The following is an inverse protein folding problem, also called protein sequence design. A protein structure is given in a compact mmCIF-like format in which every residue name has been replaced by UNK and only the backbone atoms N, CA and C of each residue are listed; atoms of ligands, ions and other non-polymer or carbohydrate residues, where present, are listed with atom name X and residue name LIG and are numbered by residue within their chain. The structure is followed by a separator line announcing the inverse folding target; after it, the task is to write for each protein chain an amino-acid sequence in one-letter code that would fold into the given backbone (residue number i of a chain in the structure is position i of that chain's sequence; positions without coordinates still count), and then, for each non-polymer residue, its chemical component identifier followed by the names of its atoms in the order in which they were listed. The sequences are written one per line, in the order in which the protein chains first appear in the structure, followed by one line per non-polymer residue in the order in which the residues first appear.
data_IF_465306413349
#
_entry.id   IF_465306413349
#
_cell.length_a   1.000
_cell.length_b   1.000
_cell.length_c   1.000
_cell.angle_alpha   90.00
_cell.angle_beta   90.00
_cell.angle_gamma   90.00
#
_symmetry.space_group_name_H-M   'P 1'
#
loop_
_entity.id
_entity.type
_entity.pdbx_description
1 polymer ?
#
# COMPACT_ATOMS: atom_id res chain seq x y z
N UNK A 1 -7.20 -0.08 42.48
CA UNK A 1 -6.97 -0.53 41.03
C UNK A 1 -5.66 0.48 40.03
N UNK A 2 -4.77 0.09 40.74
CA UNK A 2 -3.15 0.38 40.42
C UNK A 2 -3.22 0.28 38.36
N UNK A 3 -3.30 1.77 37.85
CA UNK A 3 -3.15 1.38 36.11
C UNK A 3 -1.33 0.80 35.95
N UNK A 4 -1.13 -0.58 35.80
CA UNK A 4 -0.07 -0.56 35.04
C UNK A 4 0.02 -0.43 33.71
N UNK A 5 -0.56 0.65 32.96
CA UNK A 5 0.72 1.60 31.97
C UNK A 5 1.72 1.90 32.24
N UNK A 6 2.62 0.93 32.01
CA UNK A 6 4.44 2.09 31.93
C UNK A 6 4.31 3.08 31.09
N UNK A 7 4.36 4.17 31.66
CA UNK A 7 4.47 5.53 31.16
C UNK A 7 5.59 5.01 30.48
N UNK A 8 4.36 5.42 28.64
CA UNK A 8 5.43 5.45 27.12
C UNK A 8 6.43 6.59 27.90
N UNK A 9 7.76 7.12 27.55
CA UNK A 9 8.64 7.79 27.64
C UNK A 9 8.53 8.56 26.25
N UNK A 10 8.73 9.39 26.13
CA UNK A 10 9.15 9.95 24.93
C UNK A 10 9.59 9.04 23.97
N UNK A 11 8.24 8.86 22.87
CA UNK A 11 8.36 7.74 21.77
C UNK A 11 9.45 7.80 21.04
N UNK A 12 10.21 9.31 21.11
CA UNK A 12 11.49 9.68 20.13
C UNK A 12 12.60 8.77 21.29
N UNK A 13 12.68 9.12 21.98
CA UNK A 13 14.12 8.24 22.51
C UNK A 13 13.32 6.45 22.65
N UNK A 14 12.44 6.33 23.02
CA UNK A 14 12.08 5.11 22.75
C UNK A 14 12.47 4.29 21.42
N UNK A 15 12.19 5.19 20.26
CA UNK A 15 12.67 4.86 19.19
C UNK A 15 14.07 4.79 18.53
N UNK A 16 14.87 5.76 19.39
CA UNK A 16 16.09 6.20 19.49
C UNK A 16 17.35 4.79 19.96
N UNK A 17 16.48 4.37 21.07
CA UNK A 17 16.98 3.70 22.34
C UNK A 17 16.60 2.13 21.33
N UNK A 18 15.72 1.97 20.87
CA UNK A 18 15.34 0.60 19.80
C UNK A 18 16.28 0.74 18.77
N UNK A 19 16.32 1.33 18.06
CA UNK A 19 17.63 1.87 16.86
C UNK A 19 18.98 1.85 17.10
N UNK A 20 19.32 2.14 18.58
CA UNK A 20 20.86 2.15 18.72
C UNK A 20 20.49 0.69 19.35
N UNK A 21 20.03 -0.10 19.80
CA UNK A 21 20.19 -1.46 20.23
C UNK A 21 20.30 -2.26 18.95
N UNK A 22 19.35 -2.37 18.19
CA UNK A 22 19.11 -3.14 16.99
C UNK A 22 20.36 -3.18 15.97
N UNK A 23 20.90 -1.65 16.03
CA UNK A 23 22.37 -1.09 15.27
C UNK A 23 23.26 -2.13 15.92
N UNK A 24 23.92 -1.91 17.18
CA UNK A 24 24.79 -2.50 18.18
C UNK A 24 24.66 -4.38 18.00
N UNK A 25 23.50 -4.92 17.89
CA UNK A 25 23.22 -6.32 17.51
C UNK A 25 23.90 -6.57 15.98
N UNK A 26 24.37 -5.73 15.36
CA UNK A 26 24.73 -6.19 14.00
C UNK A 26 23.15 -6.45 13.15
N UNK A 27 22.71 -6.22 11.65
CA UNK A 27 22.04 -6.22 11.20
C UNK A 27 21.35 -7.88 10.51
N UNK A 28 21.91 -9.04 10.96
CA UNK A 28 21.32 -10.11 10.92
C UNK A 28 20.69 -10.12 12.32
N UNK A 29 19.23 -9.55 12.75
CA UNK A 29 18.45 -10.45 13.64
C UNK A 29 17.64 -11.04 13.39
N UNK A 30 17.21 -12.05 13.85
CA UNK A 30 16.29 -13.20 13.36
C UNK A 30 15.19 -12.72 12.67
N UNK A 31 15.02 -11.39 12.45
CA UNK A 31 13.94 -11.08 11.42
C UNK A 31 14.55 -11.02 9.90
N UNK A 32 15.47 -10.88 9.91
CA UNK A 32 16.49 -10.62 8.51
C UNK A 32 15.96 -12.47 8.00
N UNK A 33 16.62 -13.02 9.12
CA UNK A 33 16.60 -14.55 8.68
C UNK A 33 15.07 -14.59 7.91
N UNK A 34 13.76 -14.48 8.72
CA UNK A 34 12.84 -14.55 8.62
C UNK A 34 12.15 -14.09 7.06
N UNK A 35 12.73 -12.94 7.20
CA UNK A 35 12.10 -12.26 6.01
C UNK A 35 12.92 -12.67 4.93
N UNK A 36 14.15 -13.66 4.45
CA UNK A 36 14.78 -13.89 3.63
C UNK A 36 13.41 -15.47 3.49
N UNK A 37 13.80 -15.96 4.70
CA UNK A 37 12.91 -17.60 4.21
C UNK A 37 11.45 -17.17 4.03
N UNK A 38 10.90 -15.91 3.91
CA UNK A 38 9.49 -15.22 3.68
C UNK A 38 9.54 -15.09 2.07
N UNK A 39 10.75 -14.23 1.64
CA UNK A 39 10.86 -14.12 0.82
C UNK A 39 11.28 -15.60 -0.61
N UNK A 40 11.83 -16.40 0.29
CA UNK A 40 12.51 -17.48 -0.93
C UNK A 40 10.69 -18.13 -0.96
N UNK A 41 9.97 -18.31 -0.06
CA UNK A 41 8.67 -18.95 -0.32
C UNK A 41 7.62 -18.03 -0.52
N UNK A 42 8.11 -16.90 -1.04
CA UNK A 42 7.11 -15.95 -2.47
C UNK A 42 6.29 -14.76 -1.35
N UNK A 43 6.22 -15.25 -0.63
CA UNK A 43 5.89 -14.47 0.46
C UNK A 43 6.30 -12.69 0.57
N UNK A 44 5.66 -11.46 0.59
CA UNK A 44 6.42 -10.46 0.83
C UNK A 44 5.33 -9.65 1.72
N UNK A 45 5.83 -8.54 1.80
CA UNK A 45 5.94 -7.62 3.52
C UNK A 45 5.03 -6.54 2.34
N UNK A 46 3.99 -6.11 2.28
CA UNK A 46 3.21 -4.89 1.67
C UNK A 46 2.84 -4.60 2.43
N UNK A 47 3.20 -2.95 2.43
CA UNK A 47 2.60 -1.59 3.33
C UNK A 47 1.18 -1.31 3.50
N UNK A 48 0.60 -1.41 4.50
CA UNK A 48 -1.37 -1.66 4.47
C UNK A 48 -1.70 -0.20 5.28
N UNK A 49 -2.73 0.30 4.75
CA UNK A 49 -3.33 1.35 4.72
C UNK A 49 -4.93 1.12 5.18
N UNK A 50 -5.89 1.58 6.33
CA UNK A 50 -6.98 1.47 6.07
C UNK A 50 -7.66 2.67 6.09
N UNK A 51 -8.43 2.97 5.51
CA UNK A 51 -9.42 3.95 4.96
C UNK A 51 -10.74 4.04 5.55
N UNK A 52 -11.29 5.24 6.64
CA UNK A 52 -12.45 5.32 6.93
C UNK A 52 -13.35 6.54 6.10
N UNK A 53 -14.54 6.70 6.65
CA UNK A 53 -14.85 8.24 6.23
C UNK A 53 -14.27 9.21 6.70
N UNK A 54 -14.03 9.32 8.03
CA UNK A 54 -13.14 10.36 8.82
C UNK A 54 -11.63 10.03 8.71
N UNK A 55 -11.09 8.92 8.44
CA UNK A 55 -9.29 8.93 8.91
C UNK A 55 -9.00 8.04 7.74
N UNK A 56 -7.50 8.29 7.87
CA UNK A 56 -6.28 7.21 7.34
C UNK A 56 -5.89 6.71 8.36
N UNK A 57 -5.70 5.86 8.54
CA UNK A 57 -5.04 4.83 9.57
C UNK A 57 -3.95 3.74 9.30
N UNK A 58 -2.53 4.56 9.31
CA UNK A 58 -1.60 3.54 9.20
C UNK A 58 -1.31 2.41 10.05
N UNK A 59 -1.20 1.22 9.41
CA UNK A 59 -1.08 -0.09 10.02
C UNK A 59 -0.06 -0.85 9.93
N UNK A 60 0.94 -2.11 10.72
CA UNK A 60 1.71 -2.78 10.70
C UNK A 60 2.02 -3.12 9.07
N UNK A 61 2.80 -3.14 8.33
CA UNK A 61 3.30 -4.14 6.65
C UNK A 61 2.38 -5.25 7.22
N UNK A 62 1.68 -6.27 6.06
CA UNK A 62 1.39 -7.74 6.16
C UNK A 62 2.35 -8.41 5.24
N UNK A 63 2.80 -9.67 6.11
CA UNK A 63 3.33 -10.65 4.93
C UNK A 63 2.19 -11.46 4.58
N UNK A 64 2.01 -11.23 3.50
CA UNK A 64 1.25 -12.24 2.41
C UNK A 64 1.97 -12.81 1.11
N UNK A 65 1.29 -13.70 0.19
CA UNK A 65 1.87 -14.32 -0.43
C UNK A 65 1.59 -13.54 -1.90
N UNK A 66 2.85 -13.02 -2.42
CA UNK A 66 2.79 -12.25 -3.17
C UNK A 66 2.13 -12.95 -4.86
N UNK A 67 0.87 -11.92 -5.16
CA UNK A 67 0.56 -12.31 -6.64
C UNK A 67 1.89 -11.82 -7.71
N UNK A 68 1.40 -12.10 -8.63
CA UNK A 68 2.11 -11.09 -9.76
C UNK A 68 2.90 -9.77 -10.10
N UNK A 69 1.58 -9.56 -9.84
CA UNK A 69 1.72 -7.63 -9.11
C UNK A 69 2.83 -7.35 -8.31
N UNK A 70 2.71 -7.59 -7.18
CA UNK A 70 3.68 -7.66 -6.05
C UNK A 70 4.87 -8.07 -5.92
N UNK A 71 4.90 -9.22 -7.06
CA UNK A 71 6.41 -9.63 -8.25
C UNK A 71 7.19 -9.25 -8.96
N UNK A 72 6.71 -8.28 -9.76
CA UNK A 72 6.60 -7.62 -11.15
C UNK A 72 6.90 -6.35 -10.36
N UNK A 73 6.75 -5.41 -9.60
CA UNK A 73 5.83 -3.85 -9.11
C UNK A 73 6.78 -3.41 -8.08
N UNK A 74 6.98 -4.50 -7.20
CA UNK A 74 7.11 -4.08 -5.64
C UNK A 74 8.18 -4.65 -5.05
N UNK A 75 9.53 -4.36 -5.69
CA UNK A 75 10.78 -5.38 -5.48
C UNK A 75 11.06 -4.85 -4.23
N UNK A 76 10.80 -3.40 -3.34
CA UNK A 76 11.55 -3.07 -2.16
C UNK A 76 10.29 -2.97 -1.39
N UNK A 77 9.49 -3.22 -1.94
CA UNK A 77 7.78 -3.40 -0.64
C UNK A 77 7.27 -1.97 -0.48
N UNK A 78 7.96 -1.14 -1.08
CA UNK A 78 7.62 0.61 -1.12
C UNK A 78 6.87 0.77 -2.10
N UNK A 79 6.66 0.40 -3.07
CA UNK A 79 5.79 0.98 -4.49
C UNK A 79 4.45 0.23 -4.48
N UNK A 80 4.15 -0.01 -3.65
CA UNK A 80 2.96 -0.92 -3.56
C UNK A 80 2.24 -0.93 -2.03
N UNK A 81 0.88 -0.07 -2.20
CA UNK A 81 -0.06 -0.23 -0.95
C UNK A 81 -1.19 -1.02 -0.94
N UNK A 82 -1.03 -2.00 0.08
CA UNK A 82 -3.01 -2.22 0.26
C UNK A 82 -3.25 -1.18 1.21
N UNK A 83 -4.63 -0.95 0.26
CA UNK A 83 -5.74 -0.57 1.00
C UNK A 83 -6.87 -0.65 1.31
N UNK A 84 -7.38 -0.96 2.37
CA UNK A 84 -9.01 -1.01 2.85
C UNK A 84 -9.75 -0.68 3.52
N UNK A 85 -10.86 0.09 2.70
CA UNK A 85 -11.60 0.42 3.33
C UNK A 85 -12.59 -0.36 4.30
N UNK A 86 -13.04 0.68 5.56
CA UNK A 86 -13.31 -0.04 6.37
C UNK A 86 -14.57 1.58 6.90
N UNK A 87 -15.88 0.86 7.83
CA UNK A 87 -16.31 2.02 8.66
C UNK A 87 -15.26 2.04 9.63
N UNK A 88 -15.68 3.35 10.60
CA UNK A 88 -15.16 4.02 11.74
C UNK A 88 -14.83 2.69 12.92
N UNK A 89 -15.89 2.07 12.86
CA UNK A 89 -15.75 1.13 14.44
C UNK A 89 -14.49 -0.15 13.46
N UNK A 90 -13.88 -0.11 12.21
CA UNK A 90 -13.21 -1.36 11.36
C UNK A 90 -13.88 -2.22 11.14
N UNK A 91 -15.17 -2.16 10.92
CA UNK A 91 -16.06 -3.17 10.54
C UNK A 91 -16.37 -2.98 8.73
N UNK A 92 -16.89 -3.75 7.95
CA UNK A 92 -16.67 -3.42 6.67
C UNK A 92 -17.80 -2.22 6.44
N UNK A 93 -17.86 -1.40 5.47
CA UNK A 93 -18.98 -0.44 5.01
C UNK A 93 -19.91 -1.25 4.64
N UNK A 94 -21.31 -0.89 5.22
CA UNK A 94 -22.01 -1.30 4.72
C UNK A 94 -23.25 -0.35 4.46
N UNK A 95 -24.07 -0.25 3.39
CA UNK A 95 -25.76 0.79 3.19
C UNK A 95 -26.68 0.07 4.33
N UNK A 96 -26.39 -0.43 5.22
CA UNK A 96 -27.23 -0.20 6.27
C UNK A 96 -26.96 0.23 7.39
N UNK A 97 -25.15 0.29 7.84
CA UNK A 97 -25.03 1.21 8.70
C UNK A 97 -24.58 2.66 8.45
N UNK A 98 -23.91 2.86 7.62
CA UNK A 98 -23.11 3.80 6.78
C UNK A 98 -24.05 4.60 5.49
N UNK A 99 -24.19 5.59 5.22
CA UNK A 99 -25.13 6.11 4.07
C UNK A 99 -24.53 5.83 3.08
N UNK A 100 -24.79 5.12 1.80
CA UNK A 100 -24.87 5.43 0.51
C UNK A 100 -23.66 5.94 -0.26
N UNK A 101 -24.18 7.51 0.21
CA UNK A 101 -24.03 8.61 -0.12
C UNK A 101 -22.01 8.70 0.54
N UNK A 102 -21.70 8.50 1.57
CA UNK A 102 -20.76 8.80 2.54
C UNK A 102 -19.58 7.42 1.56
N UNK A 103 -20.23 5.92 1.58
CA UNK A 103 -19.32 5.13 0.79
C UNK A 103 -18.99 5.24 -0.14
N UNK A 104 -19.50 6.07 -1.40
CA UNK A 104 -19.85 6.65 -2.76
C UNK A 104 -18.42 7.47 -2.57
N UNK A 105 -18.96 9.04 -1.81
CA UNK A 105 -17.64 9.75 -1.45
C UNK A 105 -16.17 9.67 -1.19
N UNK A 106 -16.38 8.99 -0.32
CA UNK A 106 -15.39 8.06 0.57
C UNK A 106 -14.53 7.07 -0.82
N UNK A 107 -14.94 6.18 -1.24
CA UNK A 107 -14.59 5.58 -2.46
C UNK A 107 -14.08 6.37 -3.64
N UNK A 108 -14.76 7.23 -4.24
CA UNK A 108 -14.69 8.14 -5.22
C UNK A 108 -13.33 8.96 -5.49
N UNK A 109 -13.13 9.26 -3.71
CA UNK A 109 -12.32 10.37 -3.82
C UNK A 109 -10.96 9.62 -3.69
N UNK A 110 -10.95 8.51 -3.08
CA UNK A 110 -9.58 8.24 -3.16
C UNK A 110 -9.35 7.35 -4.38
N UNK A 111 -10.14 6.25 -4.93
CA UNK A 111 -10.00 5.94 -6.44
C UNK A 111 -9.65 6.60 -7.27
N UNK A 112 -10.35 8.34 -7.42
CA UNK A 112 -10.24 8.77 -8.69
C UNK A 112 -8.89 9.59 -8.11
N UNK A 113 -8.60 10.20 -7.11
CA UNK A 113 -7.65 11.20 -6.59
C UNK A 113 -5.68 10.64 -6.40
N UNK A 114 -6.18 9.48 -5.59
CA UNK A 114 -5.09 8.64 -5.14
C UNK A 114 -5.09 8.69 -3.84
N UNK A 115 -3.70 8.14 -3.28
CA UNK A 115 -3.12 8.90 -1.96
C UNK A 115 -1.96 9.53 -1.81
N UNK A 116 -1.24 10.22 -0.70
CA UNK A 116 -0.26 10.85 -1.06
C UNK A 116 0.25 10.08 0.51
N UNK A 117 1.58 9.55 0.67
CA UNK A 117 2.15 8.89 2.04
C UNK A 117 4.13 9.26 1.31
N UNK A 118 4.24 9.64 2.66
CA UNK A 118 5.85 9.37 2.49
C UNK A 118 6.30 10.51 1.77
N UNK A 119 5.83 11.57 1.24
CA UNK A 119 5.94 12.68 -0.20
C UNK A 119 6.10 11.70 -1.54
N UNK A 120 5.08 10.62 -1.84
CA UNK A 120 5.25 9.84 -3.60
C UNK A 120 3.71 9.38 -2.90
N UNK A 121 3.30 9.49 -4.36
CA UNK A 121 1.61 10.34 -4.79
C UNK A 121 1.41 8.18 -5.40
N UNK A 122 0.57 8.26 -4.97
CA UNK A 122 -0.09 6.71 -5.02
C UNK A 122 -1.43 6.29 -5.99
N UNK A 123 -2.05 5.94 -6.85
CA UNK A 123 -3.49 6.05 -7.68
C UNK A 123 -3.34 4.25 -7.43
N UNK A 124 -4.52 4.30 -7.60
CA UNK A 124 -5.55 2.85 -7.52
C UNK A 124 -4.53 1.92 -8.71
N UNK A 125 -4.56 1.06 -8.76
CA UNK A 125 -3.65 0.20 -9.56
C UNK A 125 -4.73 -0.84 -9.94
N UNK A 126 -5.29 -2.00 -8.93
CA UNK A 126 -6.56 -2.92 -9.08
C UNK A 126 -6.84 -3.52 -7.74
N UNK A 127 -7.73 -4.26 -7.77
CA UNK A 127 -7.83 -5.48 -6.25
C UNK A 127 -8.03 -7.04 -7.45
N UNK A 128 -7.74 -7.67 -6.41
CA UNK A 128 -7.57 -9.74 -6.84
C UNK A 128 -9.49 -9.70 -6.14
N UNK A 129 -9.81 -11.05 -6.62
CA UNK A 129 -10.90 -11.12 -5.81
C UNK A 129 -10.25 -11.40 -4.46
N UNK A 130 -9.41 -11.76 -3.59
CA UNK A 130 -9.03 -12.11 -2.50
C UNK A 130 -9.40 -10.67 -1.73
N UNK A 131 -8.91 -9.85 -2.52
CA UNK A 131 -8.99 -7.95 -2.09
C UNK A 131 -10.34 -7.60 -1.99
N UNK A 132 -11.13 -7.97 -3.11
CA UNK A 132 -12.40 -7.36 -3.12
C UNK A 132 -13.54 -7.85 -2.35
N UNK A 133 -13.00 -9.61 -1.59
CA UNK A 133 -13.87 -9.81 -0.31
C UNK A 133 -13.48 -8.80 1.18
N UNK A 134 -12.45 -8.73 1.06
CA UNK A 134 -11.84 -7.58 2.21
C UNK A 134 -12.19 -6.04 1.70
N UNK A 135 -12.86 -5.92 0.89
CA UNK A 135 -12.97 -4.61 1.23
C UNK A 135 -11.56 -3.58 0.37
N UNK A 136 -10.41 -4.40 -0.23
CA UNK A 136 -9.43 -4.07 -0.30
C UNK A 136 -8.73 -3.67 -1.64
N UNK A 137 -7.99 -3.23 -1.85
CA UNK A 137 -7.42 -2.40 -3.44
C UNK A 137 -6.06 -2.51 -3.07
N UNK A 138 -5.32 -2.81 -4.69
CA UNK A 138 -3.57 -2.17 -4.61
C UNK A 138 -3.68 -0.79 -5.14
N UNK A 139 -2.64 -0.41 -3.97
CA UNK A 139 -2.74 1.04 -4.82
C UNK A 139 -0.94 1.03 -5.33
N UNK A 140 -0.83 1.94 -6.02
CA UNK A 140 0.72 1.89 -6.72
C UNK A 140 1.04 3.18 -6.78
N UNK A 141 2.56 3.14 -6.70
CA UNK A 141 3.20 4.84 -6.93
C UNK A 141 2.91 4.92 -8.36
N UNK A 142 2.31 6.45 -8.59
CA UNK A 142 2.18 7.02 -9.88
C UNK A 142 3.07 7.03 -10.64
N UNK A 143 4.38 7.57 -10.27
CA UNK A 143 5.55 8.17 -10.70
C UNK A 143 6.64 8.22 -9.84
N UNK A 144 7.98 7.68 -10.43
CA UNK A 144 9.21 7.97 -9.66
C UNK A 144 9.32 9.66 -9.44
N UNK A 145 10.91 9.98 -8.64
CA UNK A 145 10.89 11.01 -8.48
C UNK A 145 11.75 11.59 -10.09
N UNK A 146 12.21 10.81 -11.15
CA UNK A 146 12.55 11.36 -11.58
C UNK A 146 11.71 12.01 -13.02
N UNK A 147 11.11 10.66 -13.19
CA UNK A 147 9.55 11.31 -13.98
C UNK A 147 9.15 12.82 -13.52
N UNK A 148 8.35 13.02 -12.47
CA UNK A 148 7.87 14.12 -11.56
C UNK A 148 9.11 15.11 -12.39
N UNK A 149 10.29 14.82 -11.87
CA UNK A 149 11.24 16.13 -12.30
C UNK A 149 11.12 16.25 -13.62
N UNK A 150 11.57 15.55 -14.90
CA UNK A 150 11.08 15.50 -16.15
C UNK A 150 10.08 16.38 -16.44
N UNK A 151 8.89 15.79 -15.85
CA UNK A 151 7.65 16.43 -16.03
C UNK A 151 7.19 17.74 -16.23
N UNK A 152 8.31 18.34 -14.66
CA UNK A 152 8.13 19.89 -14.31
C UNK A 152 8.80 20.26 -15.48
N UNK A 153 10.11 19.64 -15.94
CA UNK A 153 10.94 20.46 -16.22
C UNK A 153 10.31 21.27 -18.00
N UNK A 154 9.11 19.82 -18.24
CA UNK A 154 8.79 20.25 -19.79
C UNK A 154 7.65 21.09 -19.68
N UNK A 155 6.79 20.70 -18.67
CA UNK A 155 5.67 21.34 -18.45
C UNK A 155 5.23 22.72 -17.55
N UNK A 156 6.37 22.88 -17.05
CA UNK A 156 6.36 23.72 -15.88
C UNK A 156 5.19 24.04 -15.05
N UNK A 157 4.65 22.92 -14.50
CA UNK A 157 3.38 22.77 -13.79
C UNK A 157 3.10 21.46 -13.16
N UNK A 158 2.47 21.16 -12.60
CA UNK A 158 2.34 20.11 -11.44
C UNK A 158 1.67 18.98 -12.56
N UNK A 159 1.80 17.88 -12.54
CA UNK A 159 1.29 17.24 -13.48
C UNK A 159 -0.02 16.59 -12.66
N UNK A 160 -1.27 16.54 -13.69
CA UNK A 160 -2.65 16.22 -12.96
C UNK A 160 -2.90 15.46 -12.29
N UNK A 161 -3.92 14.89 -11.92
CA UNK A 161 -4.50 13.78 -10.61
C UNK A 161 -4.30 12.29 -11.51
N UNK A 162 -4.88 12.59 -12.69
CA UNK A 162 -4.49 11.53 -13.44
C UNK A 162 -3.69 11.03 -14.21
N UNK A 163 -2.41 12.28 -13.90
CA UNK A 163 -1.01 11.32 -14.58
C UNK A 163 -0.36 10.26 -14.00
N UNK A 164 -0.13 9.13 -14.09
CA UNK A 164 -0.13 8.09 -13.51
C UNK A 164 0.90 6.50 -14.16
N UNK A 165 2.23 7.00 -15.23
CA UNK A 165 2.52 6.33 -16.21
C UNK A 165 2.97 4.67 -15.48
N UNK A 166 3.38 5.19 -14.14
CA UNK A 166 3.91 3.41 -13.56
C UNK A 166 2.56 2.65 -13.90
N UNK A 167 1.19 3.07 -13.42
CA UNK A 167 0.49 2.27 -13.28
C UNK A 167 -0.39 2.09 -14.64
N UNK A 168 -0.70 2.70 -15.57
CA UNK A 168 -1.23 2.91 -17.01
C UNK A 168 0.22 1.63 -17.28
N UNK A 169 1.41 1.57 -17.67
CA UNK A 169 2.19 0.66 -18.58
C UNK A 169 1.88 -0.25 -16.86
N UNK A 170 1.81 -0.63 -15.80
CA UNK A 170 1.66 -1.81 -15.27
C UNK A 170 0.49 -2.40 -15.64
N UNK A 171 -0.70 -1.59 -16.00
CA UNK A 171 -1.79 -2.35 -16.03
C UNK A 171 -1.61 -2.83 -17.86
N UNK A 172 -1.48 -2.23 -18.85
CA UNK A 172 -0.77 -2.37 -19.97
C UNK A 172 -0.24 -3.89 -20.03
N UNK A 173 0.70 -3.86 -19.44
CA UNK A 173 1.31 -5.19 -19.41
C UNK A 173 0.52 -6.40 -18.55
N UNK A 174 0.23 -6.25 -17.45
CA UNK A 174 -0.96 -6.92 -17.06
C UNK A 174 -2.11 -7.73 -18.00
N UNK A 175 -3.16 -6.38 -18.78
CA UNK A 175 -3.97 -6.93 -19.80
C UNK A 175 -2.84 -7.58 -20.64
N UNK A 176 -1.98 -7.07 -20.98
CA UNK A 176 -1.40 -8.19 -22.50
C UNK A 176 -1.03 -9.67 -22.24
N UNK A 177 -0.43 -10.03 -20.60
CA UNK A 177 -0.65 -11.28 -20.27
C UNK A 177 -2.01 -12.31 -19.90
N UNK A 178 -2.94 -10.99 -19.79
CA UNK A 178 -4.33 -12.02 -19.72
C UNK A 178 -4.54 -12.78 -21.41
N UNK A 179 -4.56 -11.79 -21.87
CA UNK A 179 -4.53 -12.02 -23.28
C UNK A 179 -3.61 -13.47 -24.15
N UNK A 180 -2.31 -13.36 -23.20
CA UNK A 180 -1.49 -14.66 -23.93
C UNK A 180 -1.79 -15.72 -23.35
N UNK A 181 -2.91 -15.44 -21.90
CA UNK A 181 -3.08 -16.95 -21.24
C UNK A 181 -4.61 -17.33 -21.82
N UNK A 182 -4.85 -16.98 -22.31
CA UNK A 182 -6.28 -17.57 -23.60
C UNK A 182 -5.89 -18.47 -24.56
N UNK A 183 -4.89 -18.05 -24.95
CA UNK A 183 -4.39 -18.41 -26.60
C UNK A 183 -3.65 -19.69 -26.00
N UNK A 184 -3.39 -20.43 -25.16
CA UNK A 184 -2.15 -21.58 -24.45
C UNK A 184 -2.96 -22.71 -23.61
N UNK A 185 -4.37 -22.54 -23.88
CA UNK A 185 -5.37 -23.86 -23.66
C UNK A 185 -5.67 -24.28 -25.18
N UNK A 186 -4.65 -25.29 -25.90
CA UNK A 186 -5.38 -26.13 -26.88
C UNK A 186 -4.56 -27.29 -26.53
#
# INVERSE_FOLDING_TARGET
MIDERKRLGSLVLAFITEYETEYGRGMASTLSWQQEHDYRDGYRKVRKLVITQTRIIYVVPETLMANRVIRSYDHDGTRIIRVTFRDDDNQTMRTNKTSKSLIVKTLKKYMLEGLVVANRSFGYLGSSNSQMRDSGAYFMEKYSRGELKSYLDEYGEKPPNNWQPKIDKARENLGRSMLHAEQGED
#
